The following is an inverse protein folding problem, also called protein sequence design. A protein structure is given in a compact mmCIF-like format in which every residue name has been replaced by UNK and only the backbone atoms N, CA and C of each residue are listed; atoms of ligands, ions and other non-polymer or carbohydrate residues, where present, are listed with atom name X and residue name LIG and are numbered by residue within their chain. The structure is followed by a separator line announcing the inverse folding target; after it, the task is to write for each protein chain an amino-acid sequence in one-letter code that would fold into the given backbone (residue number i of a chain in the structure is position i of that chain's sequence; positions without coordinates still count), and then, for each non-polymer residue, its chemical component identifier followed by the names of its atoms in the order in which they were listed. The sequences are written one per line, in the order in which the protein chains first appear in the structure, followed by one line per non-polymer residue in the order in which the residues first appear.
data_IF_416779584121
#
_entry.id   IF_416779584121
#
_cell.length_a   1.000
_cell.length_b   1.000
_cell.length_c   1.000
_cell.angle_alpha   90.00
_cell.angle_beta   90.00
_cell.angle_gamma   90.00
#
_symmetry.space_group_name_H-M   'P 1'
#
loop_
_entity.id
_entity.type
_entity.pdbx_description
1 polymer ?
#
# COMPACT_ATOMS: atom_id res chain seq x y z
N UNK A 1 22.14 54.35 -16.05
CA UNK A 1 23.13 54.28 -14.76
C UNK A 1 22.23 53.35 -13.83
N UNK A 2 22.59 52.07 -13.86
CA UNK A 2 22.08 51.12 -12.81
C UNK A 2 21.08 51.21 -11.25
N UNK A 3 20.88 50.35 -10.76
CA UNK A 3 20.52 49.25 -11.43
C UNK A 3 19.29 48.45 -10.39
N UNK A 4 18.71 47.41 -10.43
CA UNK A 4 17.75 46.57 -9.79
C UNK A 4 17.93 46.35 -8.28
N UNK A 5 17.01 47.11 -7.60
CA UNK A 5 17.37 46.45 -6.23
C UNK A 5 15.80 45.58 -6.14
N UNK A 6 14.92 45.26 -6.29
CA UNK A 6 13.55 44.76 -6.04
C UNK A 6 14.17 43.20 -5.41
N UNK A 7 14.41 43.65 -3.88
CA UNK A 7 14.49 42.44 -2.92
C UNK A 7 13.41 41.67 -3.46
N UNK A 8 13.98 40.41 -3.75
CA UNK A 8 13.15 38.71 -3.58
C UNK A 8 13.10 38.32 -2.35
N UNK A 9 11.85 38.16 -2.14
CA UNK A 9 11.55 37.55 -0.70
C UNK A 9 12.20 36.30 -0.72
N UNK A 10 13.17 35.92 -0.55
CA UNK A 10 14.42 34.74 -0.25
C UNK A 10 12.77 33.52 0.17
N UNK A 11 12.49 32.47 -0.48
CA UNK A 11 11.72 31.35 -0.57
C UNK A 11 12.72 30.79 0.31
N UNK A 12 12.66 29.96 1.53
CA UNK A 12 13.28 29.67 2.34
C UNK A 12 13.34 28.14 2.10
N UNK A 13 14.50 27.79 1.56
CA UNK A 13 15.12 26.38 1.69
C UNK A 13 14.98 25.49 2.72
N UNK A 14 14.15 25.93 3.77
CA UNK A 14 13.89 24.99 5.00
C UNK A 14 12.38 23.83 4.81
N UNK A 15 12.03 23.85 3.45
CA UNK A 15 10.90 22.66 3.59
C UNK A 15 12.10 21.15 2.83
N UNK A 16 13.02 21.37 3.11
CA UNK A 16 13.76 19.87 2.52
C UNK A 16 13.55 18.79 3.69
N UNK A 17 12.97 18.32 3.73
CA UNK A 17 12.62 16.70 3.59
C UNK A 17 13.31 16.24 5.08
N UNK A 18 11.91 16.40 6.07
CA UNK A 18 12.15 16.13 7.27
C UNK A 18 11.42 14.70 6.79
N UNK A 19 12.18 13.42 6.78
CA UNK A 19 12.39 12.03 6.20
C UNK A 19 11.07 11.63 7.95
N UNK A 20 9.61 11.83 7.74
CA UNK A 20 9.18 11.34 8.57
C UNK A 20 9.65 10.10 9.23
N UNK A 21 10.27 10.25 10.80
CA UNK A 21 10.92 8.95 11.55
C UNK A 21 9.96 7.42 11.43
N UNK A 22 10.53 6.75 10.55
CA UNK A 22 10.15 5.34 10.37
C UNK A 22 9.22 4.64 11.75
N UNK A 23 8.13 5.03 11.74
CA UNK A 23 7.54 4.09 12.69
C UNK A 23 7.78 2.60 12.41
N UNK A 24 8.56 1.70 13.05
CA UNK A 24 8.49 0.58 13.22
C UNK A 24 7.30 -0.41 13.96
N UNK A 25 7.08 -1.54 13.54
CA UNK A 25 6.06 -2.38 13.86
C UNK A 25 6.42 -3.13 15.51
N UNK A 26 6.35 -3.26 16.26
CA UNK A 26 6.58 -4.28 17.78
C UNK A 26 7.06 -5.72 17.18
N UNK A 27 7.70 -6.17 17.39
CA UNK A 27 8.26 -7.39 17.44
C UNK A 27 6.88 -8.67 17.84
N UNK A 28 5.82 -8.46 18.67
CA UNK A 28 4.90 -9.12 18.21
C UNK A 28 3.59 -7.99 17.75
N UNK A 29 2.90 -8.31 17.85
CA UNK A 29 1.53 -7.71 16.70
C UNK A 29 0.37 -8.54 16.34
N UNK A 30 -0.44 -7.60 15.89
CA UNK A 30 -1.60 -8.35 15.44
C UNK A 30 -1.33 -8.40 13.92
N UNK A 31 -2.19 -9.64 12.88
CA UNK A 31 -2.05 -9.39 11.64
C UNK A 31 -3.48 -10.13 11.42
N UNK A 32 -4.00 -10.53 10.18
CA UNK A 32 -5.21 -10.50 9.43
C UNK A 32 -4.14 -11.03 8.53
N UNK A 33 -4.36 -12.86 8.24
CA UNK A 33 -4.42 -13.52 6.68
C UNK A 33 -5.83 -13.72 5.94
N UNK A 34 -5.89 -13.21 4.83
CA UNK A 34 -6.88 -13.44 3.89
C UNK A 34 -6.60 -14.37 2.80
N UNK A 35 -7.23 -15.43 2.37
CA UNK A 35 -6.91 -16.33 1.23
C UNK A 35 -7.62 -15.42 0.32
N UNK A 36 -6.74 -15.38 -0.70
CA UNK A 36 -7.82 -14.88 -1.97
C UNK A 36 -7.47 -15.83 -3.26
N UNK A 37 -7.87 -15.59 -4.43
CA UNK A 37 -7.81 -15.87 -5.82
C UNK A 37 -8.00 -14.95 -6.88
N UNK A 38 -6.87 -15.01 -7.93
CA UNK A 38 -7.22 -14.12 -8.74
C UNK A 38 -6.93 -14.92 -10.34
N UNK A 39 -8.10 -14.96 -11.29
CA UNK A 39 -8.36 -16.11 -12.02
C UNK A 39 -7.72 -17.49 -11.37
N UNK A 40 -6.77 -18.22 -12.13
CA UNK A 40 -6.20 -19.64 -11.60
C UNK A 40 -5.16 -19.44 -10.62
N UNK A 41 -4.95 -18.57 -9.51
CA UNK A 41 -3.67 -18.25 -9.07
C UNK A 41 -4.32 -17.89 -7.58
N UNK A 42 -3.93 -18.83 -6.70
CA UNK A 42 -4.08 -18.53 -5.40
C UNK A 42 -3.32 -18.15 -4.43
N UNK A 43 -4.12 -17.01 -3.55
CA UNK A 43 -2.58 -16.50 -2.39
C UNK A 43 -3.11 -16.57 -1.42
N UNK A 44 -2.29 -15.33 -0.52
CA UNK A 44 -2.47 -15.34 1.13
C UNK A 44 -2.11 -13.69 0.91
N UNK A 45 -2.58 -13.05 1.46
CA UNK A 45 -2.45 -12.01 1.84
C UNK A 45 -2.21 -11.42 2.84
N UNK A 46 -1.45 -10.95 4.04
CA UNK A 46 -1.28 -10.80 5.25
C UNK A 46 -0.94 -9.39 5.33
N UNK A 47 -1.85 -8.94 6.26
CA UNK A 47 -1.29 -7.37 6.55
C UNK A 47 -0.99 -7.25 8.60
N UNK A 48 -0.40 -6.78 8.53
CA UNK A 48 0.50 -6.79 9.91
C UNK A 48 0.00 -5.28 10.30
N UNK A 49 -0.63 -5.15 11.62
CA UNK A 49 -1.13 -3.82 12.25
C UNK A 49 -0.49 -3.52 12.95
N UNK A 50 -0.45 -1.82 13.21
CA UNK A 50 -0.07 -1.16 14.32
C UNK A 50 -1.51 -1.18 15.59
N UNK A 51 -0.82 -0.96 17.06
CA UNK A 51 -1.92 -1.30 17.90
C UNK A 51 -3.20 -0.59 17.67
N UNK A 52 -3.08 0.68 17.16
CA UNK A 52 -3.86 1.74 16.16
C UNK A 52 -4.75 0.70 15.64
N UNK A 53 -4.75 -0.20 14.88
CA UNK A 53 -5.26 -0.92 13.70
C UNK A 53 -5.29 -0.88 12.55
N UNK A 54 -4.01 0.63 12.06
CA UNK A 54 -4.05 0.60 11.18
C UNK A 54 -2.84 -0.13 10.36
N UNK A 55 -2.62 -0.68 9.01
CA UNK A 55 -2.00 -1.65 7.94
C UNK A 55 -0.66 -0.56 8.73
N UNK A 56 0.71 -1.44 8.85
CA UNK A 56 1.98 -1.03 8.75
C UNK A 56 2.81 -2.18 7.83
N UNK A 57 2.52 -3.24 7.77
CA UNK A 57 3.15 -3.84 6.46
C UNK A 57 1.75 -5.15 6.14
N UNK A 58 2.57 -5.70 4.69
CA UNK A 58 1.89 -6.44 4.14
C UNK A 58 2.94 -7.73 3.58
N UNK A 59 2.05 -9.05 3.03
CA UNK A 59 3.07 -10.29 2.71
C UNK A 59 1.72 -10.78 1.77
N UNK A 60 2.19 -10.42 0.51
CA UNK A 60 1.83 -11.77 0.20
C UNK A 60 2.80 -13.26 -0.65
N UNK A 61 1.57 -14.54 -0.51
CA UNK A 61 2.58 -15.42 -0.83
C UNK A 61 1.28 -16.13 -1.88
N UNK A 62 1.85 -16.15 -3.17
CA UNK A 62 1.00 -16.87 -4.36
C UNK A 62 1.60 -18.20 -4.46
N UNK A 63 0.49 -19.10 -4.60
CA UNK A 63 0.48 -20.60 -4.57
C UNK A 63 1.29 -21.03 -5.79
N UNK A 64 2.40 -22.07 -5.96
CA UNK A 64 2.94 -22.62 -7.82
C UNK A 64 3.10 -21.67 -8.52
N UNK A 65 3.57 -20.51 -8.05
CA UNK A 65 4.13 -19.70 -9.52
C UNK A 65 5.12 -19.79 -10.02
N UNK A 66 5.84 -19.52 -10.77
CA UNK A 66 7.24 -19.11 -10.72
C UNK A 66 8.45 -18.56 -10.18
N UNK A 67 9.55 -18.80 -9.76
CA UNK A 67 10.38 -17.67 -9.04
C UNK A 67 10.45 -16.06 -8.98
N UNK A 68 10.14 -15.87 -10.41
CA UNK A 68 10.36 -14.33 -10.60
C UNK A 68 8.80 -13.72 -10.20
N UNK A 69 7.65 -14.07 -10.41
CA UNK A 69 6.74 -13.69 -10.02
C UNK A 69 6.68 -13.60 -8.13
N UNK A 70 6.90 -14.44 -7.68
CA UNK A 70 6.85 -14.70 -6.51
C UNK A 70 7.79 -13.55 -5.66
N UNK A 71 9.12 -13.39 -6.14
CA UNK A 71 10.44 -12.56 -6.16
C UNK A 71 9.81 -11.29 -6.24
N UNK A 72 9.12 -10.84 -7.18
CA UNK A 72 8.41 -9.34 -7.33
C UNK A 72 7.72 -9.34 -6.43
N UNK A 73 6.76 -10.29 -6.07
CA UNK A 73 5.95 -9.75 -5.10
C UNK A 73 6.29 -9.59 -3.32
N UNK A 74 7.22 -10.44 -3.66
CA UNK A 74 8.03 -9.75 -2.20
C UNK A 74 8.46 -8.95 -1.64
N UNK A 75 9.49 -8.38 -3.41
CA UNK A 75 9.98 -6.94 -3.43
C UNK A 75 9.14 -5.93 -3.07
N UNK A 76 7.76 -6.01 -3.54
CA UNK A 76 6.77 -4.74 -3.30
C UNK A 76 6.29 -5.33 -2.32
N UNK A 77 6.09 -6.20 -1.63
CA UNK A 77 5.66 -6.25 -0.30
C UNK A 77 6.57 -5.75 0.61
N UNK A 78 8.03 -5.93 0.54
CA UNK A 78 9.09 -5.20 1.45
C UNK A 78 8.70 -3.54 1.07
N UNK A 79 9.04 -3.14 0.29
CA UNK A 79 9.14 -1.96 -0.18
C UNK A 79 7.22 -0.52 0.28
N UNK A 80 6.60 -1.47 -0.45
CA UNK A 80 4.76 -1.01 0.43
C UNK A 80 5.04 -0.91 2.17
N UNK A 81 5.62 -2.11 2.77
CA UNK A 81 5.55 -1.85 4.03
C UNK A 81 6.81 -1.01 4.51
N UNK A 82 7.35 -1.00 3.91
CA UNK A 82 8.79 0.14 3.97
C UNK A 82 7.80 1.92 3.66
N UNK A 83 7.20 1.78 2.82
CA UNK A 83 6.54 3.13 2.46
C UNK A 83 5.05 3.46 3.54
N UNK A 84 4.61 2.06 4.07
CA UNK A 84 3.31 2.46 5.21
C UNK A 84 4.25 3.05 6.65
N UNK A 85 5.17 2.42 6.89
CA UNK A 85 5.87 2.68 8.26
C UNK A 85 6.78 4.37 7.93
N UNK A 86 7.17 4.47 6.71
CA UNK A 86 7.02 6.17 6.52
C UNK A 86 6.03 6.89 6.47
N UNK A 87 5.22 6.55 6.58
CA UNK A 87 3.54 7.41 6.59
C UNK A 87 2.70 7.62 5.13
N UNK A 88 2.82 6.47 4.37
CA UNK A 88 2.33 6.74 2.88
C UNK A 88 0.48 5.74 3.62
N UNK A 89 -0.03 6.35 3.80
CA UNK A 89 -1.84 6.37 3.91
C UNK A 89 -2.20 5.09 2.64
N UNK A 90 -3.35 4.81 3.79
CA UNK A 90 -4.42 3.50 2.52
C UNK A 90 -4.72 4.22 1.54
N UNK A 91 -5.31 5.50 1.58
CA UNK A 91 -5.95 6.22 0.49
C UNK A 91 -5.13 6.51 -0.26
N UNK A 92 -3.84 6.90 -0.25
CA UNK A 92 -2.99 7.50 -1.37
C UNK A 92 -2.12 6.29 -1.96
N UNK A 93 -2.52 5.34 -1.04
CA UNK A 93 -1.41 3.79 -1.70
C UNK A 93 -2.90 3.37 -3.19
N UNK A 94 -4.09 3.53 -2.08
CA UNK A 94 -5.49 3.24 -3.67
C UNK A 94 -5.34 4.20 -4.06
N UNK A 95 -5.60 4.98 -4.00
CA UNK A 95 -4.88 6.10 -5.41
C UNK A 95 -4.06 5.98 -6.56
N UNK A 96 -2.95 5.40 -6.25
CA UNK A 96 -1.38 4.56 -6.80
C UNK A 96 -1.59 3.57 -7.15
N UNK A 97 -2.56 2.40 -6.45
CA UNK A 97 -1.91 1.00 -7.09
C UNK A 97 -3.16 0.35 -7.64
N UNK A 98 -4.40 1.17 -7.09
CA UNK A 98 -6.17 0.69 -7.73
C UNK A 98 -6.16 0.95 -9.17
N UNK A 99 -6.28 -0.29 -10.30
CA UNK A 99 -6.63 -0.04 -11.24
C UNK A 99 -4.93 -0.62 -11.78
N UNK A 100 -3.66 -0.93 -11.33
CA UNK A 100 -3.07 -1.36 -12.33
C UNK A 100 -2.89 -2.07 -12.71
N UNK A 101 -2.28 -2.76 -13.81
CA UNK A 101 -2.86 -3.85 -14.94
C UNK A 101 -1.57 -4.43 -15.21
N UNK A 102 -1.66 -5.69 -14.41
CA UNK A 102 -0.35 -6.77 -15.57
C UNK A 102 -1.16 -8.16 -15.01
N UNK A 103 -0.78 -9.54 -15.22
CA UNK A 103 -1.22 -10.43 -14.83
C UNK A 103 -0.68 -10.87 -13.71
N UNK A 104 -0.88 -12.09 -12.76
CA UNK A 104 -2.45 -12.67 -12.38
C UNK A 104 -3.62 -11.32 -12.82
N UNK A 105 -5.12 -11.64 -13.48
CA UNK A 105 -6.04 -10.43 -13.19
C UNK A 105 -7.18 -11.58 -13.71
N UNK A 106 -8.27 -10.48 -13.26
CA UNK A 106 -9.27 -11.61 -13.76
C UNK A 106 -10.32 -11.45 -12.40
N UNK A 107 -11.05 -13.03 -12.30
CA UNK A 107 -12.45 -12.92 -11.34
C UNK A 107 -11.14 -13.14 -9.78
N UNK A 108 -12.45 -12.88 -8.88
CA UNK A 108 -11.19 -13.49 -7.67
C UNK A 108 -12.39 -14.55 -6.61
N UNK A 109 -11.93 -14.64 -5.85
CA UNK A 109 -13.04 -15.68 -4.74
C UNK A 109 -13.71 -15.25 -3.57
N UNK A 110 -13.20 -13.39 -3.66
CA UNK A 110 -14.05 -12.59 -2.83
C UNK A 110 -15.14 -12.01 -3.71
N UNK A 111 -16.58 -11.75 -2.96
CA UNK A 111 -17.48 -11.44 -3.60
C UNK A 111 -17.56 -9.74 -3.45
N UNK A 112 -16.88 -9.31 -2.21
CA UNK A 112 -16.32 -8.14 -2.43
C UNK A 112 -15.46 -7.06 -3.29
N UNK A 113 -14.74 -8.15 -4.27
CA UNK A 113 -13.76 -7.87 -5.07
C UNK A 113 -13.83 -9.22 -6.51
N UNK A 114 -15.25 -8.98 -6.95
CA UNK A 114 -15.37 -9.81 -7.67
C UNK A 114 -14.43 -10.16 -9.16
N UNK A 115 -13.45 -8.58 -9.47
CA UNK A 115 -12.83 -9.05 -10.23
C UNK A 115 -11.47 -7.71 -9.90
N UNK A 116 -10.31 -8.41 -10.30
CA UNK A 116 -8.97 -7.47 -10.09
C UNK A 116 -8.58 -7.45 -11.63
N UNK A 117 -7.48 -5.95 -11.79
CA UNK A 117 -6.57 -6.03 -12.91
C UNK A 117 -5.13 -6.55 -12.72
N UNK A 118 -5.01 -6.75 -11.09
CA UNK A 118 -3.85 -7.64 -11.00
C UNK A 118 -3.79 -8.06 -9.63
N UNK A 119 -2.41 -8.39 -9.05
CA UNK A 119 -2.57 -8.82 -7.63
C UNK A 119 -2.52 -7.72 -6.85
N UNK A 120 -1.84 -6.50 -7.24
CA UNK A 120 -1.26 -5.58 -6.66
C UNK A 120 -2.93 -4.85 -6.64
N UNK A 121 -3.57 -4.26 -8.14
CA UNK A 121 -4.80 -3.91 -7.70
C UNK A 121 -6.25 -4.38 -6.32
N UNK A 122 -6.06 -6.17 -6.37
CA UNK A 122 -6.56 -6.51 -5.24
C UNK A 122 -5.72 -5.83 -4.11
N UNK A 123 -4.78 -6.13 -3.87
CA UNK A 123 -4.63 -5.50 -2.63
C UNK A 123 -5.11 -4.40 -2.00
N UNK A 124 -4.90 -3.21 -2.98
CA UNK A 124 -5.53 -1.87 -2.91
C UNK A 124 -7.04 -2.08 -2.75
N UNK A 125 -7.72 -2.69 -2.91
CA UNK A 125 -9.00 -2.59 -3.17
C UNK A 125 -9.15 -3.73 -2.19
N UNK A 126 -8.48 -4.55 -1.26
CA UNK A 126 -8.75 -5.30 -0.02
C UNK A 126 -8.38 -3.74 0.93
N UNK A 127 -7.35 -3.54 1.03
CA UNK A 127 -6.40 -2.11 1.88
C UNK A 127 -7.74 -1.48 1.86
N UNK A 128 -8.35 -0.87 0.59
CA UNK A 128 -9.75 0.29 0.86
C UNK A 128 -11.01 -0.26 1.57
N UNK A 129 -10.94 -1.27 1.00
CA UNK A 129 -12.43 -1.96 1.86
C UNK A 129 -12.05 -2.04 3.90
N UNK A 130 -11.54 -2.98 3.99
CA UNK A 130 -11.21 -3.21 5.32
C UNK A 130 -10.50 -1.92 6.46
N UNK A 131 -9.51 -1.09 5.66
CA UNK A 131 -8.41 -0.11 6.24
C UNK A 131 -9.00 1.28 5.50
N UNK A 132 -9.37 1.38 4.44
CA UNK A 132 -9.46 2.85 4.30
C UNK A 132 -10.65 3.63 4.99
N UNK A 133 -10.36 4.77 5.30
CA UNK A 133 -11.17 5.56 5.87
C UNK A 133 -12.46 5.62 4.99
N UNK A 134 -13.65 4.90 5.83
CA UNK A 134 -15.00 4.99 5.59
C UNK A 134 -15.05 6.15 6.34
N UNK A 135 -15.06 7.08 5.57
CA UNK A 135 -15.88 8.69 5.75
C UNK A 135 -17.00 8.24 7.32
N UNK A 136 -16.82 9.26 8.33
CA UNK A 136 -17.21 8.99 9.43
C UNK A 136 -19.01 9.02 9.07
N UNK A 137 -19.71 8.05 8.87
CA UNK A 137 -21.38 7.85 8.58
C UNK A 137 -21.44 7.14 9.29
N UNK A 138 -22.09 7.66 10.51
CA UNK A 138 -23.08 7.03 11.44
C UNK A 138 -22.73 5.38 12.51
N UNK A 139 -21.87 5.49 13.44
CA UNK A 139 -22.95 4.86 14.76
C UNK A 139 -22.37 5.53 15.69
#
# INVERSE_FOLDING_TARGET
MNDTGHTMPRVTEDAEHMIAARRTLPSTRHSVTHKFSVGNYEGYLTVGLYEDGTPGEIFIKVAKEGSALSGMCQAFCRAFSIALQYGLSVEDAVVRFKGMRFEPMGRTNNPEIPECQSIVDYVARYLELHYGSKLKLHR
#
